data_IF_396176022959
#
_entry.id   IF_396176022959
#
_cell.length_a   1.000
_cell.length_b   1.000
_cell.length_c   1.000
_cell.angle_alpha   90.00
_cell.angle_beta   90.00
_cell.angle_gamma   90.00
#
_symmetry.space_group_name_H-M   'P 1'
#
loop_
_entity.id
_entity.type
_entity.pdbx_description
1 polymer ?
#
# COMPACT_ATOMS: atom_id res chain seq x y z
N UNK A 1 -75.62 -5.12 61.59
CA UNK A 1 -73.85 -4.35 61.86
C UNK A 1 -72.70 -5.30 61.37
N UNK A 2 -71.83 -4.96 60.24
CA UNK A 2 -71.13 -5.93 59.75
C UNK A 2 -69.70 -4.97 59.52
N UNK A 3 -68.69 -5.34 59.85
CA UNK A 3 -67.45 -4.40 59.72
C UNK A 3 -66.67 -4.71 58.63
N UNK A 4 -66.35 -4.10 57.49
CA UNK A 4 -65.76 -4.28 57.04
C UNK A 4 -64.42 -4.02 57.22
N UNK A 5 -63.42 -4.66 56.86
CA UNK A 5 -61.92 -4.07 57.33
C UNK A 5 -61.11 -3.98 55.91
N UNK A 6 -60.87 -2.97 55.87
CA UNK A 6 -60.31 -2.98 54.26
C UNK A 6 -58.54 -3.42 54.82
N UNK A 7 -57.97 -4.17 54.06
CA UNK A 7 -56.89 -4.62 53.99
C UNK A 7 -55.90 -3.47 52.70
N UNK A 8 -55.24 -2.77 53.05
CA UNK A 8 -54.33 -1.80 52.47
C UNK A 8 -52.68 -2.62 51.59
N UNK A 9 -52.82 -3.27 50.76
CA UNK A 9 -51.63 -3.87 50.37
C UNK A 9 -50.59 -2.45 49.72
N UNK A 10 -49.41 -2.15 50.26
CA UNK A 10 -48.04 -1.49 50.56
C UNK A 10 -47.87 -2.07 49.29
N UNK A 11 -47.64 -1.70 48.01
CA UNK A 11 -46.93 -1.61 47.05
C UNK A 11 -45.84 -1.13 46.94
N UNK A 12 -44.56 -1.76 47.34
CA UNK A 12 -43.10 -1.39 47.20
C UNK A 12 -42.96 -1.46 45.71
N UNK A 13 -42.33 -0.18 45.58
CA UNK A 13 -41.55 0.15 43.85
C UNK A 13 -40.31 -1.28 44.02
N UNK A 14 -39.75 -1.79 43.25
CA UNK A 14 -39.03 -3.16 42.99
C UNK A 14 -37.93 -1.73 42.11
N UNK A 15 -37.17 -0.92 42.96
CA UNK A 15 -35.64 -0.71 42.33
C UNK A 15 -34.90 -1.26 41.54
N UNK A 16 -35.50 -1.97 40.53
CA UNK A 16 -34.74 -2.58 39.48
C UNK A 16 -32.99 -1.66 39.06
N UNK A 17 -31.99 -1.15 40.04
CA UNK A 17 -31.23 -1.06 40.17
C UNK A 17 -29.99 -1.79 38.86
N UNK A 18 -30.48 -1.18 37.60
CA UNK A 18 -29.06 -1.28 36.62
C UNK A 18 -28.27 -0.56 36.76
N UNK A 19 -27.42 -1.81 37.44
CA UNK A 19 -25.96 -1.29 37.32
C UNK A 19 -25.25 -1.71 36.19
N UNK A 20 -25.37 -0.36 34.95
CA UNK A 20 -24.05 -0.14 33.87
C UNK A 20 -22.98 -0.51 34.44
N UNK A 21 -22.31 -1.69 34.18
CA UNK A 21 -21.02 -1.77 34.39
C UNK A 21 -19.87 -0.76 33.28
N UNK A 22 -20.28 0.70 33.82
CA UNK A 22 -18.88 1.54 33.68
C UNK A 22 -17.81 0.52 32.93
N UNK A 23 -17.60 -0.08 32.06
CA UNK A 23 -16.36 -0.27 31.37
C UNK A 23 -15.63 0.77 31.45
N UNK A 24 -14.69 0.84 32.62
CA UNK A 24 -13.68 1.76 32.81
C UNK A 24 -12.84 1.53 31.27
N UNK A 25 -13.24 2.94 30.65
CA UNK A 25 -12.43 3.19 29.38
C UNK A 25 -10.40 2.77 30.01
N UNK A 26 -9.95 1.51 29.59
CA UNK A 26 -8.80 1.70 29.50
C UNK A 26 -7.82 2.71 29.19
N UNK A 27 -7.39 3.58 30.10
CA UNK A 27 -6.28 4.79 29.31
C UNK A 27 -5.15 3.72 28.26
N UNK A 28 -5.09 4.01 27.10
CA UNK A 28 -4.03 3.41 26.37
C UNK A 28 -2.74 3.66 27.62
N UNK A 29 -1.82 2.76 27.23
CA UNK A 29 -0.62 3.11 27.85
C UNK A 29 0.42 3.82 27.04
N UNK A 30 1.16 4.76 28.17
CA UNK A 30 2.26 5.75 26.99
C UNK A 30 3.24 4.72 26.43
N UNK A 31 4.61 4.74 26.06
CA UNK A 31 5.87 3.99 25.55
C UNK A 31 6.58 4.84 26.87
N UNK A 32 7.47 3.81 27.56
CA UNK A 32 8.35 4.03 28.07
C UNK A 32 9.41 3.44 28.32
N UNK A 33 9.91 2.87 27.29
CA UNK A 33 11.22 1.98 26.52
C UNK A 33 12.21 2.88 25.83
N UNK A 34 12.91 2.12 25.75
CA UNK A 34 14.19 3.04 24.80
C UNK A 34 13.28 4.01 23.50
N UNK A 35 14.34 4.65 22.91
CA UNK A 35 13.89 5.42 21.79
C UNK A 35 14.95 4.85 20.33
N UNK A 36 13.74 4.94 19.60
CA UNK A 36 14.36 5.13 18.11
C UNK A 36 14.64 5.75 17.54
N UNK A 37 15.90 6.65 17.03
CA UNK A 37 16.49 7.70 16.46
C UNK A 37 17.07 7.07 15.35
N UNK A 38 15.78 7.66 14.37
CA UNK A 38 16.35 7.76 12.78
C UNK A 38 16.87 9.03 12.10
N UNK A 39 17.79 8.90 11.87
CA UNK A 39 18.34 9.96 10.70
C UNK A 39 18.31 9.44 9.63
N UNK A 40 17.63 10.22 9.06
CA UNK A 40 17.15 10.18 7.55
C UNK A 40 17.83 11.42 6.35
N UNK A 41 18.08 11.11 5.38
CA UNK A 41 18.19 12.17 4.71
C UNK A 41 17.63 13.16 4.73
N UNK A 42 16.31 12.77 4.77
CA UNK A 42 15.01 14.65 4.99
C UNK A 42 15.29 15.02 6.49
N UNK A 43 15.62 14.77 7.69
CA UNK A 43 15.89 14.72 8.94
C UNK A 43 15.62 13.51 9.92
N UNK A 44 15.50 14.16 11.32
CA UNK A 44 15.69 13.45 12.34
C UNK A 44 13.92 13.02 12.63
N UNK A 45 13.91 11.84 12.80
CA UNK A 45 12.28 11.13 13.48
C UNK A 45 12.60 10.28 14.94
N UNK A 46 12.28 10.62 16.17
CA UNK A 46 12.67 10.43 17.24
C UNK A 46 10.89 9.38 17.85
N UNK A 47 11.14 8.03 17.60
CA UNK A 47 9.77 7.46 18.47
C UNK A 47 10.66 6.34 19.46
N UNK A 48 9.47 6.93 21.20
CA UNK A 48 9.95 5.99 22.09
C UNK A 48 8.95 4.71 21.81
N UNK A 49 9.24 3.81 22.52
CA UNK A 49 9.19 1.86 22.30
C UNK A 49 8.09 1.70 23.31
N UNK A 50 7.52 0.75 23.13
CA UNK A 50 6.60 -0.05 23.75
C UNK A 50 7.20 -1.34 24.44
N UNK A 51 8.33 -0.98 24.64
CA UNK A 51 9.24 -2.57 25.20
C UNK A 51 8.53 -3.41 26.25
N UNK A 52 7.72 -2.52 27.38
CA UNK A 52 6.95 -3.52 28.57
C UNK A 52 5.55 -3.89 27.58
N UNK A 53 5.06 -3.49 26.86
CA UNK A 53 3.68 -4.27 26.08
C UNK A 53 3.50 -4.77 24.99
N UNK A 54 4.85 -4.68 23.97
CA UNK A 54 5.20 -5.64 22.75
C UNK A 54 6.70 -6.17 23.10
N UNK A 55 7.38 -6.45 24.26
CA UNK A 55 8.50 -6.98 24.35
C UNK A 55 9.54 -7.94 23.15
N UNK A 56 8.69 -8.65 22.38
CA UNK A 56 9.28 -9.41 21.22
C UNK A 56 9.51 -8.46 20.44
N UNK A 57 8.39 -7.84 19.67
CA UNK A 57 8.73 -6.75 18.16
C UNK A 57 9.57 -5.66 18.56
N UNK A 58 9.42 -5.12 20.05
CA UNK A 58 10.62 -4.13 20.32
C UNK A 58 12.11 -4.78 20.19
N UNK A 59 11.69 -6.23 21.02
CA UNK A 59 13.55 -6.70 20.93
C UNK A 59 13.79 -6.57 19.62
N UNK A 60 13.01 -7.97 18.66
CA UNK A 60 13.47 -7.96 17.37
C UNK A 60 13.79 -6.65 16.32
N UNK A 61 13.40 -5.76 16.59
CA UNK A 61 13.15 -4.73 15.81
C UNK A 61 15.11 -3.42 16.62
N UNK A 62 14.80 -3.49 17.35
CA UNK A 62 16.25 -3.64 18.33
C UNK A 62 17.53 -4.12 17.96
N UNK A 63 17.52 -5.59 17.97
CA UNK A 63 18.51 -5.82 17.33
C UNK A 63 19.07 -6.01 16.01
N UNK A 64 17.63 -6.26 15.43
CA UNK A 64 18.42 -5.78 13.88
C UNK A 64 18.94 -4.41 13.76
N UNK A 65 18.19 -2.97 14.05
CA UNK A 65 18.77 -1.59 14.30
C UNK A 65 20.30 -1.67 14.98
N UNK A 66 20.61 -3.06 16.09
CA UNK A 66 21.66 -2.71 16.18
C UNK A 66 22.96 -3.81 15.91
N UNK A 67 22.24 -4.68 14.99
CA UNK A 67 23.26 -5.59 14.41
C UNK A 67 23.14 -7.02 15.01
N UNK A 68 22.69 -6.90 16.28
CA UNK A 68 23.05 -7.96 17.06
C UNK A 68 21.85 -9.22 16.82
N UNK A 69 21.04 -8.83 15.56
CA UNK A 69 20.51 -10.18 15.34
C UNK A 69 20.90 -10.21 14.26
N UNK A 70 21.33 -11.77 13.22
CA UNK A 70 21.86 -12.04 12.12
C UNK A 70 20.44 -11.76 11.16
N UNK A 71 20.18 -11.24 9.84
CA UNK A 71 19.66 -11.07 8.64
C UNK A 71 20.40 -11.61 7.49
N UNK A 72 19.03 -11.79 6.48
CA UNK A 72 19.55 -12.75 5.00
C UNK A 72 19.52 -11.59 4.17
N UNK A 73 20.37 -11.39 3.28
CA UNK A 73 20.52 -10.43 2.24
C UNK A 73 20.06 -11.68 0.51
N UNK A 74 18.95 -11.46 0.89
CA UNK A 74 18.00 -11.76 -0.50
C UNK A 74 18.77 -11.76 -1.48
N UNK A 75 19.25 -10.56 -2.14
CA UNK A 75 19.98 -10.20 -3.52
C UNK A 75 21.15 -11.27 -3.78
N UNK A 76 21.95 -11.43 -2.43
CA UNK A 76 23.04 -11.90 -2.60
C UNK A 76 23.50 -13.10 -2.32
N UNK A 77 22.15 -13.53 -1.46
CA UNK A 77 21.74 -15.06 -0.72
C UNK A 77 22.73 -15.53 0.50
N UNK A 78 23.31 -14.70 1.03
CA UNK A 78 24.17 -14.82 2.03
C UNK A 78 23.20 -14.28 3.64
N UNK A 79 24.14 -15.03 4.67
CA UNK A 79 23.41 -14.06 6.10
C UNK A 79 24.67 -13.41 6.44
N UNK A 80 23.64 -12.67 6.93
CA UNK A 80 25.15 -10.73 7.35
C UNK A 80 25.00 -11.03 8.64
N UNK A 81 25.87 -11.06 9.55
CA UNK A 81 26.48 -11.03 10.90
C UNK A 81 26.85 -9.42 11.36
N UNK A 82 26.52 -9.62 12.68
CA UNK A 82 27.16 -8.01 13.18
C UNK A 82 26.73 -7.04 12.66
N UNK A 83 25.60 -6.92 11.56
CA UNK A 83 25.73 -5.46 10.65
C UNK A 83 24.10 -5.14 10.82
N UNK A 84 23.72 -3.83 11.31
CA UNK A 84 22.29 -3.09 11.47
C UNK A 84 21.89 -3.30 9.75
N UNK A 85 20.77 -3.79 10.24
CA UNK A 85 20.13 -4.44 9.06
C UNK A 85 19.21 -2.50 8.39
N UNK A 86 19.00 -1.41 9.23
CA UNK A 86 18.14 -0.53 8.65
C UNK A 86 18.81 0.54 8.32
N UNK A 87 19.95 0.78 8.47
CA UNK A 87 21.41 1.52 7.72
C UNK A 87 21.40 1.34 6.92
N UNK A 88 21.15 2.70 5.64
CA UNK A 88 21.22 2.96 4.23
C UNK A 88 19.97 2.12 3.62
N UNK A 89 18.74 1.86 4.47
CA UNK A 89 17.66 1.09 3.85
C UNK A 89 16.81 2.44 3.41
N UNK A 90 16.10 2.56 2.12
CA UNK A 90 15.10 3.04 2.02
C UNK A 90 13.63 3.33 2.56
N UNK A 91 13.32 4.87 2.53
CA UNK A 91 11.97 4.39 2.59
C UNK A 91 11.20 5.34 1.66
N UNK A 92 10.05 5.00 1.87
CA UNK A 92 9.06 5.23 1.07
C UNK A 92 7.37 5.50 1.55
N UNK A 93 6.99 6.61 0.71
CA UNK A 93 5.67 7.41 1.48
C UNK A 93 5.06 6.24 1.18
N UNK A 94 3.68 6.03 1.30
CA UNK A 94 2.46 5.73 1.26
C UNK A 94 0.95 6.72 1.87
N UNK A 95 -0.22 6.35 1.32
CA UNK A 95 -0.88 7.14 1.40
C UNK A 95 -1.07 7.87 2.62
N UNK A 96 -1.17 6.33 3.64
CA UNK A 96 -1.36 7.41 5.46
C UNK A 96 -0.32 7.30 6.05
N UNK A 97 1.28 7.61 5.33
CA UNK A 97 1.92 7.43 6.39
C UNK A 97 3.60 7.29 5.23
N UNK A 98 4.45 6.80 6.08
CA UNK A 98 5.71 6.19 5.44
C UNK A 98 6.13 4.40 5.96
N UNK A 99 6.78 3.98 5.09
CA UNK A 99 7.04 2.92 5.05
C UNK A 99 8.84 2.73 4.97
N UNK A 100 9.29 1.88 5.78
CA UNK A 100 10.89 1.65 5.85
C UNK A 100 11.11 0.31 5.78
N UNK A 101 12.43 -0.31 6.22
CA UNK A 101 12.65 -1.76 6.70
C UNK A 101 12.51 -2.74 5.12
N UNK A 102 12.51 -2.38 4.39
CA UNK A 102 12.76 -2.79 2.73
C UNK A 102 13.93 -2.52 2.86
N UNK A 103 14.82 -3.83 2.96
CA UNK A 103 16.78 -3.39 2.31
C UNK A 103 16.74 -3.12 0.49
N UNK A 104 15.61 -3.72 -0.33
CA UNK A 104 15.68 -3.89 -1.38
C UNK A 104 14.67 -2.94 -2.16
N UNK A 105 13.64 -2.69 -1.38
CA UNK A 105 12.39 -2.09 -2.18
C UNK A 105 11.64 -3.51 -3.00
N UNK A 106 10.11 -3.16 -3.38
CA UNK A 106 9.62 -4.38 -3.80
C UNK A 106 8.54 -5.20 -3.05
N UNK A 107 8.96 -4.94 -1.51
CA UNK A 107 8.25 -5.70 -0.39
C UNK A 107 9.22 -7.30 -0.36
N UNK A 108 10.26 -7.45 -1.13
CA UNK A 108 11.39 -8.78 -0.62
C UNK A 108 12.08 -8.72 0.24
N UNK A 109 12.73 -7.50 0.44
CA UNK A 109 13.67 -7.40 1.59
C UNK A 109 13.71 -7.13 2.76
N UNK A 110 12.65 -8.54 3.27
CA UNK A 110 12.33 -8.70 4.91
C UNK A 110 13.84 -8.94 5.64
N UNK A 111 13.82 -8.60 6.60
CA UNK A 111 15.16 -9.51 7.36
C UNK A 111 15.64 -10.61 7.71
N UNK A 112 14.13 -11.32 7.79
CA UNK A 112 13.70 -12.74 8.24
C UNK A 112 12.36 -13.58 7.66
N UNK A 113 12.33 -14.44 8.67
CA UNK A 113 10.97 -14.87 8.76
C UNK A 113 9.75 -13.91 9.82
N UNK A 114 8.08 -14.04 9.34
CA UNK A 114 7.48 -13.20 10.02
C UNK A 114 7.72 -13.22 11.27
N UNK A 115 7.15 -12.41 11.90
CA UNK A 115 6.71 -12.74 13.47
C UNK A 115 5.28 -12.53 14.33
N UNK A 116 5.72 -12.87 15.56
CA UNK A 116 3.92 -12.90 16.15
C UNK A 116 3.26 -11.65 16.34
N UNK A 117 2.78 -11.57 15.90
CA UNK A 117 1.80 -10.14 16.59
C UNK A 117 1.64 -9.96 18.14
N UNK A 118 2.34 -8.89 18.48
CA UNK A 118 1.73 -7.85 19.92
C UNK A 118 0.66 -7.33 20.15
N UNK A 119 -0.34 -7.44 20.32
CA UNK A 119 -1.77 -6.31 20.66
C UNK A 119 -1.11 -5.66 21.86
N UNK A 120 -1.21 -4.35 22.01
CA UNK A 120 -1.08 -3.68 23.19
C UNK A 120 -2.63 -3.09 23.49
N UNK A 121 -3.31 -3.66 24.52
CA UNK A 121 -4.69 -3.21 24.99
C UNK A 121 -4.73 -1.76 25.38
N UNK A 122 -5.54 -0.93 24.45
CA UNK A 122 -6.28 0.10 23.90
C UNK A 122 -5.51 0.98 23.31
N UNK A 123 -4.39 0.35 22.62
CA UNK A 123 -3.21 1.34 22.07
C UNK A 123 -3.71 0.76 20.08
N UNK A 124 -4.25 1.52 19.34
CA UNK A 124 -4.96 1.78 17.84
C UNK A 124 -4.30 2.76 17.09
N UNK A 125 -4.60 2.49 15.88
CA UNK A 125 -4.29 3.49 14.76
C UNK A 125 -4.93 5.07 15.17
N UNK A 126 -5.56 5.49 16.39
CA UNK A 126 -6.15 6.79 16.47
C UNK A 126 -5.51 8.21 16.53
N UNK A 127 -4.45 8.09 16.12
CA UNK A 127 -3.00 9.25 16.11
C UNK A 127 -2.14 9.18 15.39
N UNK A 128 -1.67 10.24 14.72
CA UNK A 128 -0.19 10.21 14.05
C UNK A 128 1.12 9.86 14.35
N UNK A 129 2.20 8.96 14.57
CA UNK A 129 3.02 9.12 14.58
C UNK A 129 3.05 7.55 15.12
N UNK A 130 1.55 6.96 15.00
CA UNK A 130 2.14 5.61 15.21
C UNK A 130 2.84 4.61 14.27
N UNK A 131 4.54 4.25 15.18
CA UNK A 131 4.94 2.97 14.72
C UNK A 131 4.29 2.20 15.08
N UNK A 132 4.38 0.96 13.52
CA UNK A 132 4.33 -0.51 13.82
C UNK A 132 4.82 -0.89 12.65
N UNK A 133 5.17 -2.78 13.50
CA UNK A 133 5.61 -3.68 12.29
C UNK A 133 4.40 -3.77 11.10
N UNK A 134 4.74 -3.70 9.93
CA UNK A 134 3.85 -3.65 8.94
C UNK A 134 3.75 -5.13 8.13
N UNK A 135 2.36 -5.18 8.01
CA UNK A 135 2.00 -6.67 7.20
C UNK A 135 2.26 -6.87 6.18
N UNK A 136 2.35 -8.13 5.67
CA UNK A 136 3.34 -8.16 4.81
C UNK A 136 2.92 -9.50 4.37
N UNK A 137 1.87 -9.98 3.13
CA UNK A 137 1.56 -11.38 2.67
C UNK A 137 0.70 -12.08 3.76
N UNK A 138 -0.14 -10.91 4.77
CA UNK A 138 -0.84 -11.39 5.81
C UNK A 138 -0.39 -11.61 7.23
N UNK A 139 1.23 -11.59 7.06
CA UNK A 139 1.60 -11.62 8.34
C UNK A 139 2.58 -10.69 8.76
N UNK A 140 2.66 -10.66 10.00
CA UNK A 140 3.70 -9.36 10.22
C UNK A 140 5.25 -9.42 10.05
N UNK A 141 5.73 -8.63 9.49
CA UNK A 141 6.99 -8.42 8.98
C UNK A 141 8.05 -8.76 9.86
N UNK A 142 9.30 -9.23 9.89
CA UNK A 142 10.06 -9.18 10.95
C UNK A 142 11.25 -7.88 10.85
N UNK A 143 11.00 -7.03 9.81
CA UNK A 143 11.61 -5.62 9.80
C UNK A 143 10.67 -4.55 8.99
N UNK A 144 9.79 -4.88 8.01
CA UNK A 144 8.83 -3.66 7.33
C UNK A 144 8.31 -2.91 8.52
N UNK A 145 8.53 -1.74 8.64
CA UNK A 145 7.86 -0.39 9.72
C UNK A 145 7.28 0.66 9.11
N UNK A 146 5.94 0.88 9.28
CA UNK A 146 5.43 2.32 9.03
C UNK A 146 5.47 3.18 10.41
N UNK A 147 4.79 4.51 9.75
CA UNK A 147 4.90 5.36 10.45
C UNK A 147 3.35 5.75 9.63
N UNK A 148 2.56 6.48 10.97
CA UNK A 148 1.13 7.02 10.61
C UNK A 148 1.39 8.28 10.50
N UNK A 149 0.22 8.78 9.67
CA UNK A 149 0.21 10.75 9.42
C UNK A 149 -0.85 11.00 9.93
N UNK A 150 -1.89 10.22 10.05
CA UNK A 150 -2.85 10.65 10.77
C UNK A 150 -3.69 9.64 11.39
N UNK A 151 -4.86 9.86 12.22
CA UNK A 151 -5.70 8.34 12.93
C UNK A 151 -6.28 7.55 11.57
N UNK A 152 -6.40 6.69 11.70
CA UNK A 152 -6.67 5.47 10.16
C UNK A 152 -7.47 4.03 10.81
N UNK A 153 -9.03 4.13 11.18
CA UNK A 153 -9.31 3.15 12.07
C UNK A 153 -9.39 2.23 11.14
N UNK A 154 -9.14 1.77 10.04
CA UNK A 154 -9.09 0.64 8.54
C UNK A 154 -7.78 0.36 9.08
N UNK A 155 -6.28 0.83 8.95
CA UNK A 155 -5.42 -0.46 9.53
C UNK A 155 -5.85 -1.32 10.76
N UNK A 156 -6.59 -0.76 11.83
CA UNK A 156 -7.08 -1.62 12.84
C UNK A 156 -7.54 -2.50 12.45
N UNK A 157 -8.97 -2.15 11.36
CA UNK A 157 -9.79 -3.55 10.94
C UNK A 157 -9.06 -4.26 9.73
N UNK A 158 -8.34 -4.23 9.43
CA UNK A 158 -7.89 -4.97 8.22
C UNK A 158 -6.29 -5.08 8.88
N UNK A 159 -5.92 -5.48 10.07
CA UNK A 159 -4.36 -5.99 10.46
C UNK A 159 -3.30 -5.36 9.77
N UNK A 160 -3.57 -4.24 9.52
CA UNK A 160 -2.14 -4.19 8.78
C UNK A 160 -0.47 -3.52 8.99
N UNK A 161 -0.99 -3.64 10.66
CA UNK A 161 0.34 -3.78 11.54
C UNK A 161 0.33 -4.34 13.03
N UNK A 162 1.52 -4.03 13.09
CA UNK A 162 1.32 -4.25 15.20
C UNK A 162 1.97 -2.95 15.87
N UNK A 163 1.20 -2.58 16.27
CA UNK A 163 1.85 -1.14 17.22
C UNK A 163 3.27 -1.19 17.76
N UNK A 164 3.76 -1.12 17.75
CA UNK A 164 5.19 -0.94 18.96
C UNK A 164 6.34 0.29 19.96
N UNK A 165 5.51 1.18 18.70
CA UNK A 165 5.42 2.69 19.23
C UNK A 165 5.11 4.01 18.63
N UNK A 166 5.52 4.90 19.35
CA UNK A 166 4.68 5.92 19.19
C UNK A 166 5.92 7.13 18.71
N UNK A 167 6.22 7.99 17.46
CA UNK A 167 7.00 9.10 17.61
C UNK A 167 6.25 10.34 17.73
N UNK A 168 6.99 11.87 18.45
CA UNK A 168 6.47 12.74 18.29
C UNK A 168 6.21 13.74 17.26
N UNK A 169 5.58 14.55 17.93
CA UNK A 169 5.13 15.72 16.22
C UNK A 169 6.02 16.65 15.55
N UNK A 170 7.37 16.46 15.94
CA UNK A 170 8.52 16.73 15.40
C UNK A 170 8.51 15.78 14.03
N UNK A 171 8.81 14.37 14.45
CA UNK A 171 9.50 13.48 14.08
C UNK A 171 7.65 13.43 12.16
N UNK A 172 7.01 12.98 13.24
CA UNK A 172 5.52 13.56 11.83
C UNK A 172 6.04 14.39 11.11
N UNK A 173 6.26 15.17 11.56
CA UNK A 173 6.19 16.46 10.34
C UNK A 173 7.02 16.17 9.36
N UNK A 174 8.63 15.21 10.01
CA UNK A 174 9.56 14.90 8.98
C UNK A 174 8.84 13.63 7.71
N UNK A 175 8.08 13.15 8.81
CA UNK A 175 7.50 11.92 8.01
C UNK A 175 6.38 12.31 6.68
N UNK A 176 5.42 13.37 7.52
CA UNK A 176 5.23 14.16 6.39
C UNK A 176 6.01 14.87 5.19
N UNK A 177 6.75 15.39 5.49
CA UNK A 177 8.09 15.98 4.59
C UNK A 177 8.39 14.48 3.42
N UNK A 178 8.70 13.88 3.58
CA UNK A 178 9.16 12.59 3.37
C UNK A 178 8.33 11.90 2.19
N UNK A 179 6.59 11.59 2.88
CA UNK A 179 5.79 11.06 2.19
C UNK A 179 5.33 11.91 0.89
N UNK A 180 5.15 13.30 1.48
CA UNK A 180 4.92 14.61 -0.08
C UNK A 180 6.10 14.36 -0.68
N UNK A 181 7.60 14.33 -0.65
CA UNK A 181 8.21 14.08 -1.32
C UNK A 181 8.40 13.52 -2.41
N UNK A 182 7.61 11.91 -1.91
CA UNK A 182 7.42 10.81 -2.83
C UNK A 182 6.32 11.34 -3.67
N UNK A 183 5.30 11.23 -3.54
CA UNK A 183 4.35 12.25 -4.09
C UNK A 183 4.86 12.82 -5.63
N UNK A 184 5.46 13.55 -4.96
CA UNK A 184 5.66 14.92 -5.66
C UNK A 184 6.48 14.60 -7.11
N UNK A 185 7.35 13.42 -6.78
CA UNK A 185 8.54 12.96 -7.89
C UNK A 185 8.14 11.65 -8.66
N UNK A 186 7.28 11.12 -8.21
CA UNK A 186 6.38 10.14 -8.82
C UNK A 186 7.66 9.04 -8.88
N UNK A 187 7.92 8.72 -7.52
CA UNK A 187 8.98 7.43 -6.79
C UNK A 187 10.45 7.58 -7.45
N UNK A 188 10.71 9.01 -8.03
CA UNK A 188 12.28 9.41 -8.48
C UNK A 188 12.74 10.67 -7.53
N UNK A 189 13.36 10.24 -6.50
CA UNK A 189 13.96 11.51 -6.50
C UNK A 189 15.18 11.42 -7.00
N UNK A 190 16.22 12.43 -6.96
CA UNK A 190 17.53 12.39 -8.33
C UNK A 190 18.36 11.62 -6.93
N UNK A 191 17.97 11.32 -5.23
CA UNK A 191 18.37 11.16 -4.36
C UNK A 191 17.34 10.14 -3.44
N UNK A 192 18.20 9.25 -3.47
CA UNK A 192 16.68 8.15 -2.76
C UNK A 192 16.91 8.32 -0.94
N UNK A 193 15.48 8.65 -0.74
CA UNK A 193 15.42 9.31 1.20
C UNK A 193 15.34 7.68 1.68
N UNK A 194 16.46 7.75 2.70
CA UNK A 194 17.51 6.67 3.32
C UNK A 194 17.17 6.86 4.30
N UNK A 195 17.59 6.11 5.32
CA UNK A 195 18.03 5.99 7.18
C UNK A 195 19.29 5.93 6.66
N UNK A 196 19.91 7.14 7.00
CA UNK A 196 21.28 7.21 7.06
C UNK A 196 21.93 6.44 8.31
N UNK A 197 21.32 6.77 9.43
CA UNK A 197 21.51 5.55 10.85
C UNK A 197 20.17 5.62 11.56
N UNK A 198 20.23 4.25 12.21
CA UNK A 198 18.88 4.32 13.28
C UNK A 198 19.40 3.63 14.54
N UNK A 199 19.38 4.68 15.32
CA UNK A 199 20.18 4.33 16.74
C UNK A 199 19.47 4.34 18.18
N UNK A 200 19.44 2.93 18.39
CA UNK A 200 18.48 3.08 19.99
C UNK A 200 19.28 3.83 21.35
N UNK A 201 18.59 4.79 21.71
CA UNK A 201 18.99 5.72 22.81
C UNK A 201 18.35 4.65 24.24
N UNK A 202 18.33 4.49 25.29
CA UNK A 202 18.10 4.06 26.45
C UNK A 202 17.66 5.03 27.43
N UNK A 203 16.35 4.60 28.11
CA UNK A 203 15.08 6.30 29.13
C UNK A 203 16.65 6.75 29.53
N UNK A 204 16.22 8.65 29.04
CA UNK A 204 17.72 9.24 30.66
C UNK A 204 18.78 9.17 29.59
N UNK A 205 19.20 8.64 28.36
CA UNK A 205 20.32 9.02 28.07
C UNK A 205 20.04 10.19 26.98
N UNK A 206 21.53 10.99 26.45
CA UNK A 206 20.98 12.15 25.35
C UNK A 206 20.93 11.51 24.43
N UNK A 207 20.34 11.98 23.24
CA UNK A 207 20.30 11.62 21.73
C UNK A 207 22.20 11.87 21.44
N UNK A 208 22.00 11.05 20.50
CA UNK A 208 23.43 11.31 19.88
C UNK A 208 23.60 11.96 18.59
N UNK A 209 24.63 12.47 18.18
CA UNK A 209 24.90 13.69 17.00
C UNK A 209 23.92 13.20 15.97
N UNK A 210 23.72 14.12 15.17
CA UNK A 210 22.72 14.21 13.97
C UNK A 210 23.81 13.05 13.14
N UNK A 211 23.60 11.75 12.65
CA UNK A 211 24.29 11.01 11.51
C UNK A 211 24.44 12.03 10.06
N UNK A 212 25.68 12.00 9.99
CA UNK A 212 26.04 12.69 8.06
C UNK A 212 25.13 11.78 7.32
N UNK A 213 24.71 12.83 6.17
CA UNK A 213 23.99 11.85 5.31
C UNK A 213 25.10 10.78 4.89
N UNK A 214 24.55 9.50 4.65
CA UNK A 214 25.15 8.40 3.16
C UNK A 214 25.45 9.02 1.92
N UNK A 215 26.39 9.06 1.57
CA UNK A 215 26.44 9.36 0.54
C UNK A 215 25.30 8.53 -0.47
N UNK A 216 25.19 8.94 -0.79
CA UNK A 216 23.72 8.38 -1.79
C UNK A 216 24.38 6.98 -3.03
N UNK A 217 25.76 6.99 -3.29
CA UNK A 217 26.09 6.08 -3.75
C UNK A 217 26.35 4.76 -3.50
N UNK A 218 25.78 4.90 -1.67
CA UNK A 218 26.41 3.49 -0.52
C UNK A 218 24.38 3.61 -0.53
N UNK A 219 23.88 4.19 -0.76
CA UNK A 219 22.35 3.72 -0.58
C UNK A 219 22.34 2.58 -2.22
N UNK A 220 22.32 1.36 -1.19
CA UNK A 220 22.07 -0.28 -2.27
C UNK A 220 21.53 0.38 -3.20
N UNK A 221 22.42 0.64 -4.44
CA UNK A 221 21.54 0.91 -5.44
C UNK A 221 19.95 -0.43 -6.16
N UNK A 222 19.18 0.11 -6.04
CA UNK A 222 18.56 -0.93 -6.70
C UNK A 222 19.72 -1.82 -7.69
N UNK A 223 19.87 -3.25 -7.67
CA UNK A 223 20.59 -3.77 -8.22
C UNK A 223 19.97 -3.36 -9.77
N UNK A 224 21.16 -2.25 -10.24
CA UNK A 224 20.35 -2.21 -12.08
C UNK A 224 20.79 -3.59 -12.39
N UNK A 225 19.39 -4.18 -13.02
CA UNK A 225 20.02 -5.39 -13.46
C UNK A 225 20.84 -5.46 -14.37
N UNK A 226 21.66 -6.54 -14.48
CA UNK A 226 22.62 -6.67 -15.56
C UNK A 226 22.58 -6.04 -16.59
N UNK A 227 23.48 -4.98 -16.80
CA UNK A 227 23.04 -4.28 -18.65
C UNK A 227 22.81 -5.38 -19.63
N UNK A 228 21.28 -5.47 -19.51
CA UNK A 228 21.27 -6.48 -20.48
C UNK A 228 21.30 -5.54 -21.56
N UNK A 229 21.74 -5.69 -22.89
CA UNK A 229 22.08 -4.86 -24.05
C UNK A 229 20.83 -4.32 -23.81
N UNK A 230 20.68 -3.06 -24.19
CA UNK A 230 19.70 -1.74 -24.31
C UNK A 230 18.53 -2.19 -25.28
N UNK A 231 17.93 -3.14 -24.94
CA UNK A 231 16.87 -3.48 -25.46
C UNK A 231 15.92 -2.68 -25.98
N UNK A 232 15.66 -2.09 -27.18
CA UNK A 232 14.91 -1.02 -27.34
C UNK A 232 13.57 -1.46 -27.24
N UNK A 233 12.89 -0.50 -26.25
CA UNK A 233 11.26 -1.23 -25.89
C UNK A 233 10.69 -1.25 -26.90
N UNK A 234 9.75 -2.70 -26.73
CA UNK A 234 9.09 -2.58 -28.02
C UNK A 234 7.80 -1.99 -28.19
N UNK A 235 7.74 -1.85 -28.90
CA UNK A 235 6.58 -0.88 -29.31
C UNK A 235 4.95 -1.88 -29.87
N UNK A 236 3.95 -0.97 -29.40
CA UNK A 236 2.94 -2.12 -29.57
C UNK A 236 2.36 -1.94 -31.10
N UNK A 237 2.24 -3.35 -31.88
CA UNK A 237 1.81 -3.55 -32.87
C UNK A 237 0.61 -4.18 -32.97
N UNK A 238 -0.22 -4.44 -32.30
CA UNK A 238 -1.30 -5.20 -32.30
C UNK A 238 -2.18 -4.09 -32.25
N UNK A 239 -3.93 -4.81 -32.01
CA UNK A 239 -4.90 -3.58 -32.24
C UNK A 239 -4.99 -2.46 -31.73
N UNK A 240 -5.92 -1.96 -31.90
CA UNK A 240 -5.93 -0.57 -30.97
C UNK A 240 -7.67 -0.71 -30.27
N UNK A 241 -7.51 -0.68 -28.81
CA UNK A 241 -8.46 -0.45 -27.66
C UNK A 241 -8.96 0.75 -27.76
N UNK A 242 -10.11 1.25 -28.00
CA UNK A 242 -10.88 2.36 -27.75
C UNK A 242 -11.74 2.67 -27.08
N UNK A 243 -11.37 2.71 -25.62
CA UNK A 243 -12.06 3.51 -24.71
C UNK A 243 -13.32 4.05 -24.41
N UNK A 244 -14.03 4.42 -24.52
CA UNK A 244 -14.84 5.64 -24.38
C UNK A 244 -15.42 5.66 -23.05
N UNK A 245 -15.31 7.17 -22.35
CA UNK A 245 -15.48 7.46 -20.80
C UNK A 245 -16.38 8.90 -21.00
N UNK A 246 -17.00 8.66 -19.83
CA UNK A 246 -17.74 10.34 -19.59
C UNK A 246 -16.78 11.35 -19.54
N UNK A 247 -15.68 11.51 -19.16
CA UNK A 247 -13.99 12.12 -19.42
C UNK A 247 -13.63 12.66 -21.10
N UNK A 248 -14.01 11.68 -21.79
CA UNK A 248 -13.55 11.37 -23.15
C UNK A 248 -12.69 9.90 -23.56
N UNK A 249 -12.34 10.11 -24.41
CA UNK A 249 -11.36 8.63 -25.31
C UNK A 249 -10.26 8.51 -25.04
N UNK A 250 -9.90 7.66 -24.23
CA UNK A 250 -8.67 6.92 -24.32
C UNK A 250 -8.49 5.68 -25.66
N UNK A 251 -7.05 5.89 -26.33
CA UNK A 251 -6.52 5.32 -27.56
C UNK A 251 -5.68 4.83 -26.90
N UNK A 252 -5.61 3.21 -27.20
CA UNK A 252 -4.23 2.71 -26.30
C UNK A 252 -4.59 1.36 -27.63
N UNK A 253 -2.66 1.34 -28.23
CA UNK A 253 -2.45 0.28 -29.09
C UNK A 253 -1.50 -1.20 -28.01
N UNK A 254 -2.38 -2.15 -28.38
CA UNK A 254 -2.04 -3.21 -27.42
C UNK A 254 -0.71 -3.88 -28.20
N UNK A 255 -0.36 -4.37 -27.08
CA UNK A 255 1.38 -5.66 -26.91
C UNK A 255 0.37 -6.66 -27.33
N UNK A 256 -0.09 -7.47 -28.07
CA UNK A 256 -0.75 -8.76 -28.79
C UNK A 256 0.52 -9.67 -28.73
N UNK A 257 1.50 -9.73 -29.49
CA UNK A 257 2.85 -10.64 -29.36
C UNK A 257 3.51 -10.96 -28.03
N UNK A 258 3.81 -9.09 -27.16
CA UNK A 258 4.61 -9.47 -26.10
C UNK A 258 3.72 -9.94 -24.84
N UNK A 259 2.63 -9.66 -24.70
CA UNK A 259 1.41 -9.61 -23.87
C UNK A 259 0.43 -10.47 -24.33
N UNK A 260 0.28 -11.56 -25.04
CA UNK A 260 -0.46 -12.42 -25.47
C UNK A 260 -1.82 -12.73 -24.94
N UNK A 261 -1.47 -12.85 -23.43
CA UNK A 261 -2.96 -13.89 -22.55
C UNK A 261 -3.71 -12.15 -21.86
N UNK A 262 -2.79 -11.58 -21.63
CA UNK A 262 -3.07 -9.83 -21.05
C UNK A 262 -4.14 -9.53 -22.32
N UNK A 263 -3.86 -9.28 -23.25
CA UNK A 263 -4.52 -8.70 -24.53
C UNK A 263 -5.43 -9.55 -25.25
N UNK A 264 -5.26 -10.31 -25.42
CA UNK A 264 -6.12 -11.63 -25.48
C UNK A 264 -7.28 -11.23 -24.83
N UNK A 265 -7.39 -11.69 -23.77
CA UNK A 265 -8.26 -11.37 -22.30
C UNK A 265 -8.72 -10.25 -22.56
N UNK A 266 -7.97 -9.12 -22.18
CA UNK A 266 -9.19 -7.80 -22.61
C UNK A 266 -9.67 -7.71 -24.15
N UNK A 267 -9.13 -7.81 -24.80
CA UNK A 267 -9.84 -8.21 -26.16
C UNK A 267 -11.46 -8.83 -26.12
N UNK A 268 -11.34 -10.25 -25.90
CA UNK A 268 -12.66 -11.13 -25.25
C UNK A 268 -13.54 -10.62 -24.38
N UNK A 269 -12.76 -9.70 -23.39
CA UNK A 269 -13.70 -8.92 -22.37
C UNK A 269 -14.53 -7.89 -22.91
N UNK A 270 -13.93 -6.66 -23.56
CA UNK A 270 -14.37 -5.95 -24.56
C UNK A 270 -15.25 -6.00 -25.42
N UNK A 271 -15.15 -7.27 -26.01
CA UNK A 271 -16.03 -7.80 -27.42
C UNK A 271 -17.55 -8.51 -26.61
N UNK A 272 -17.03 -9.33 -25.53
CA UNK A 272 -17.86 -10.13 -25.28
C UNK A 272 -17.80 -11.52 -25.19
N UNK A 273 -17.23 -11.67 -26.13
CA UNK A 273 -16.59 -13.18 -26.73
C UNK A 273 -16.12 -14.51 -25.67
N UNK A 274 -15.58 -13.88 -24.51
CA UNK A 274 -15.49 -14.73 -23.77
C UNK A 274 -16.54 -14.50 -22.32
N UNK A 275 -17.32 -15.73 -22.47
CA UNK A 275 -18.43 -15.58 -20.56
C UNK A 275 -17.44 -15.42 -19.54
N UNK A 276 -18.22 -14.49 -18.23
CA UNK A 276 -18.01 -14.19 -17.91
C UNK A 276 -18.68 -13.94 -16.42
N UNK A 277 -18.42 -14.65 -15.48
CA UNK A 277 -19.77 -15.09 -14.08
C UNK A 277 -20.09 -13.39 -13.94
N UNK A 278 -21.64 -12.89 -13.81
CA UNK A 278 -22.02 -11.57 -13.25
C UNK A 278 -21.91 -11.85 -11.81
N UNK A 279 -21.17 -11.03 -10.83
CA UNK A 279 -21.15 -10.95 -9.82
C UNK A 279 -22.25 -11.29 -8.68
N UNK A 280 -23.02 -10.36 -9.04
CA UNK A 280 -24.44 -9.81 -8.37
C UNK A 280 -25.12 -11.05 -8.44
N UNK A 281 -26.00 -11.68 -9.63
CA UNK A 281 -26.37 -12.53 -10.18
C UNK A 281 -26.13 -13.58 -10.31
N UNK A 282 -24.41 -13.91 -10.11
CA UNK A 282 -23.82 -15.06 -10.50
C UNK A 282 -24.49 -15.96 -11.66
N UNK A 283 -24.98 -14.87 -12.58
CA UNK A 283 -25.34 -15.74 -13.91
C UNK A 283 -24.07 -15.47 -14.62
N UNK A 284 -23.72 -16.79 -15.76
CA UNK A 284 -22.68 -16.99 -16.33
C UNK A 284 -23.25 -15.95 -17.67
N UNK A 285 -22.81 -14.61 -18.21
CA UNK A 285 -23.02 -13.79 -19.69
C UNK A 285 -21.87 -13.54 -20.42
N UNK A 286 -22.57 -13.43 -21.80
CA UNK A 286 -21.70 -13.66 -23.05
C UNK A 286 -22.11 -11.99 -23.55
N UNK A 287 -21.06 -10.88 -23.24
CA UNK A 287 -21.47 -9.94 -23.65
C UNK A 287 -20.38 -8.79 -23.05
N UNK A 288 -20.10 -7.71 -23.17
CA UNK A 288 -18.92 -6.92 -23.18
C UNK A 288 -19.44 -6.41 -21.48
N UNK A 289 -17.80 -6.75 -21.28
CA UNK A 289 -17.86 -6.30 -20.04
C UNK A 289 -17.72 -5.27 -19.44
N UNK A 290 -16.74 -4.17 -20.20
CA UNK A 290 -16.43 -3.04 -19.40
C UNK A 290 -17.45 -2.34 -19.64
N UNK A 291 -18.60 -2.22 -20.51
CA UNK A 291 -19.30 -1.63 -20.04
C UNK A 291 -20.40 -0.81 -19.38
N UNK A 292 -20.59 0.13 -19.12
CA UNK A 292 -20.80 1.19 -17.83
C UNK A 292 -20.07 0.66 -16.45
N UNK A 293 -18.87 0.13 -16.52
CA UNK A 293 -17.80 -0.04 -15.00
C UNK A 293 -17.51 1.54 -14.87
N UNK A 294 -16.56 1.65 -14.15
CA UNK A 294 -16.18 2.76 -13.63
C UNK A 294 -14.38 3.25 -13.48
N UNK A 295 -14.16 4.13 -13.64
CA UNK A 295 -12.24 4.31 -12.99
C UNK A 295 -13.15 4.71 -12.02
N UNK A 296 -12.63 3.76 -11.07
CA UNK A 296 -13.01 4.18 -9.49
C UNK A 296 -11.97 4.12 -8.56
N UNK A 297 -10.64 4.48 -9.04
CA UNK A 297 -9.29 4.81 -8.62
C UNK A 297 -8.32 5.84 -9.13
N UNK A 298 -8.19 6.78 -8.71
CA UNK A 298 -7.55 7.70 -9.71
C UNK A 298 -6.29 8.21 -8.44
N UNK A 299 -5.11 8.42 -8.98
CA UNK A 299 -4.00 9.06 -8.48
C UNK A 299 -3.35 10.11 -8.77
N UNK A 300 -3.04 11.19 -8.94
CA UNK A 300 -2.12 12.05 -9.52
C UNK A 300 -0.88 11.32 -9.54
N UNK A 301 -0.13 11.46 -10.70
CA UNK A 301 1.49 11.44 -10.88
C UNK A 301 2.04 9.84 -10.76
N UNK A 302 0.42 8.92 -10.57
CA UNK A 302 0.82 7.69 -10.73
C UNK A 302 -0.28 7.16 -11.33
N UNK A 303 -1.65 6.60 -11.43
CA UNK A 303 -2.06 5.92 -12.29
C UNK A 303 -4.02 6.22 -12.09
N UNK A 304 -4.64 6.48 -13.34
CA UNK A 304 -6.41 5.80 -13.16
C UNK A 304 -6.27 4.19 -13.64
N UNK A 305 -7.19 3.57 -12.46
CA UNK A 305 -7.78 2.29 -12.39
C UNK A 305 -9.21 2.24 -12.90
N UNK A 306 -9.61 1.14 -13.54
CA UNK A 306 -10.41 0.30 -13.38
C UNK A 306 -10.50 -0.63 -12.53
N UNK A 307 -11.15 -1.01 -11.61
CA UNK A 307 -11.31 -1.74 -10.98
C UNK A 307 -13.08 -2.31 -10.61
N UNK A 308 -12.89 -3.61 -10.46
CA UNK A 308 -14.22 -4.27 -10.31
C UNK A 308 -15.29 -4.04 -10.43
N UNK A 309 -16.55 -4.81 -10.32
CA UNK A 309 -17.63 -4.55 -10.12
C UNK A 309 -17.88 -3.37 -9.34
N UNK A 310 -19.20 -2.65 -9.84
CA UNK A 310 -19.49 -1.99 -8.45
C UNK A 310 -19.52 -2.63 -7.04
N UNK A 311 -19.90 -2.16 -6.04
CA UNK A 311 -19.55 -2.86 -4.54
C UNK A 311 -18.31 -3.60 -3.98
N UNK A 312 -17.32 -3.54 -5.11
CA UNK A 312 -16.12 -4.97 -4.36
C UNK A 312 -16.65 -6.12 -4.46
N UNK A 313 -17.43 -6.37 -5.40
CA UNK A 313 -17.96 -7.78 -5.85
C UNK A 313 -16.69 -8.42 -6.96
N UNK A 314 -16.47 -9.53 -6.66
CA UNK A 314 -14.86 -10.42 -7.28
C UNK A 314 -15.20 -10.29 -8.60
N UNK A 315 -13.79 -10.46 -9.17
CA UNK A 315 -13.34 -10.60 -10.91
C UNK A 315 -14.81 -11.37 -11.17
N UNK A 316 -14.15 -11.19 -12.85
CA UNK A 316 -15.05 -12.00 -13.67
C UNK A 316 -15.63 -13.58 -13.88
N UNK A 317 -14.73 -14.03 -12.66
CA UNK A 317 -14.62 -15.63 -12.37
C UNK A 317 -13.45 -15.95 -12.83
N UNK A 318 -12.15 -15.53 -12.93
CA UNK A 318 -11.17 -16.32 -13.04
C UNK A 318 -9.93 -15.33 -13.28
N UNK A 319 -8.90 -16.32 -12.91
CA UNK A 319 -7.32 -15.33 -12.68
C UNK A 319 -6.40 -16.01 -13.36
N UNK A 320 -5.28 -15.07 -13.94
CA UNK A 320 -4.18 -15.78 -14.72
C UNK A 320 -2.67 -14.80 -14.17
N UNK A 321 -1.66 -15.62 -14.95
CA UNK A 321 -0.40 -15.02 -14.10
C UNK A 321 -0.43 -14.09 -14.78
N UNK A 322 0.61 -13.22 -14.42
CA UNK A 322 1.96 -11.73 -14.78
C UNK A 322 2.40 -12.58 -16.17
N UNK A 323 2.24 -11.54 -17.50
CA UNK A 323 3.00 -11.71 -18.01
C UNK A 323 4.43 -10.35 -18.21
N UNK A 324 5.30 -11.06 -17.48
CA UNK A 324 6.74 -10.03 -17.69
C UNK A 324 7.39 -9.86 -18.91
N UNK A 325 7.34 -8.59 -19.41
CA UNK A 325 8.17 -8.50 -20.93
C UNK A 325 9.27 -7.84 -20.85
N UNK A 326 10.69 -8.57 -21.19
CA UNK A 326 11.98 -8.50 -20.84
C UNK A 326 11.98 -6.81 -21.96
N UNK A 327 12.38 -5.97 -21.40
CA UNK A 327 12.57 -4.50 -21.36
C UNK A 327 11.19 -3.48 -22.01
N UNK A 328 10.25 -4.03 -21.71
CA UNK A 328 8.66 -3.32 -21.90
C UNK A 328 8.93 -2.95 -19.96
N UNK A 329 8.41 -1.64 -19.45
CA UNK A 329 8.99 -1.42 -18.09
C UNK A 329 7.79 -0.10 -18.02
N UNK A 330 7.49 0.40 -16.92
CA UNK A 330 6.63 1.38 -16.63
C UNK A 330 7.48 2.78 -16.30
N UNK A 331 8.39 3.04 -17.80
CA UNK A 331 9.30 4.13 -17.78
C UNK A 331 9.09 5.38 -18.10
N UNK A 332 7.48 5.41 -18.75
CA UNK A 332 6.60 6.51 -19.04
C UNK A 332 5.13 6.48 -19.12
N UNK A 333 4.30 7.51 -18.73
CA UNK A 333 2.86 7.82 -19.00
C UNK A 333 2.05 7.12 -20.07
N UNK A 334 1.22 6.63 -19.58
CA UNK A 334 0.02 6.14 -20.71
C UNK A 334 0.33 4.80 -20.92
N UNK A 335 1.27 3.98 -20.32
CA UNK A 335 1.38 2.07 -19.64
C UNK A 335 -0.21 1.64 -19.60
N UNK A 336 -0.47 0.91 -20.24
CA UNK A 336 -2.05 0.13 -19.96
C UNK A 336 -1.40 -1.07 -19.48
N UNK A 337 -2.04 -1.42 -18.39
CA UNK A 337 -1.24 -2.50 -17.61
C UNK A 337 -2.55 -3.46 -16.88
N UNK A 338 -2.58 -4.68 -16.67
CA UNK A 338 -3.18 -5.19 -15.84
C UNK A 338 -2.92 -5.20 -14.51
N UNK A 339 -4.16 -5.07 -13.24
CA UNK A 339 -4.02 -5.00 -12.22
C UNK A 339 -4.45 -6.23 -11.62
N UNK A 340 -3.57 -6.62 -10.09
CA UNK A 340 -3.55 -8.00 -9.83
C UNK A 340 -3.44 -8.03 -8.46
N UNK A 341 -3.84 -8.69 -7.56
CA UNK A 341 -3.83 -9.15 -6.20
C UNK A 341 -2.79 -10.28 -6.01
N UNK A 342 -1.56 -9.89 -6.84
CA UNK A 342 -0.13 -10.81 -6.29
C UNK A 342 -0.02 -11.44 -7.81
N UNK A 343 0.98 -12.27 -8.28
CA UNK A 343 1.85 -12.60 -9.23
C UNK A 343 0.90 -13.80 -10.33
N UNK A 344 0.08 -14.39 -9.06
CA UNK A 344 -0.75 -14.93 -10.24
C UNK A 344 -2.55 -14.52 -10.55
N UNK A 345 -2.87 -13.76 -9.98
CA UNK A 345 -4.13 -13.06 -9.99
C UNK A 345 -3.86 -12.12 -10.53
N UNK A 346 -3.66 -11.70 -12.20
CA UNK A 346 -4.49 -10.90 -13.13
C UNK A 346 -5.78 -11.19 -13.50
N UNK A 347 -6.33 -10.49 -13.43
CA UNK A 347 -7.97 -10.88 -13.79
C UNK A 347 -8.82 -10.17 -14.80
N UNK A 348 -9.71 -8.89 -14.65
CA UNK A 348 -10.12 -8.08 -15.82
C UNK A 348 -10.24 -6.54 -15.37
N UNK A 349 -8.94 -6.22 -14.22
CA UNK A 349 -8.79 -4.56 -13.75
C UNK A 349 -7.90 -4.34 -14.58
N UNK A 350 -7.39 -2.83 -14.71
CA UNK A 350 -6.39 -2.38 -15.43
C UNK A 350 -6.26 -1.00 -14.95
N UNK A 351 -5.28 -0.30 -15.31
CA UNK A 351 -4.47 0.96 -14.95
C UNK A 351 -4.33 1.47 -16.27
N UNK A 352 -4.06 3.06 -16.53
CA UNK A 352 -3.16 3.65 -17.20
C UNK A 352 -2.26 4.25 -16.71
N UNK A 353 -1.01 4.30 -16.66
CA UNK A 353 -0.06 5.16 -15.55
C UNK A 353 -0.31 7.05 -16.35
N UNK A 354 -0.42 7.57 -15.19
CA UNK A 354 0.14 8.83 -15.36
C UNK A 354 1.23 9.18 -15.40
N UNK A 355 2.53 8.97 -14.92
CA UNK A 355 3.61 8.77 -15.08
C UNK A 355 4.04 7.66 -14.73
N UNK A 356 5.51 8.23 -14.96
CA UNK A 356 6.77 6.76 -15.01
C UNK A 356 6.22 6.24 -13.44
N UNK A 357 6.33 4.92 -13.56
CA UNK A 357 6.12 3.84 -11.78
C UNK A 357 6.64 2.74 -12.26
N UNK A 358 8.24 2.67 -12.36
CA UNK A 358 9.15 1.65 -11.99
C UNK A 358 9.26 0.77 -11.22
N UNK A 359 8.66 1.18 -10.45
CA UNK A 359 8.00 0.23 -9.12
C UNK A 359 6.97 -0.92 -8.94
N UNK A 360 6.47 -0.24 -10.49
CA UNK A 360 5.60 -1.86 -10.81
C UNK A 360 6.18 -2.96 -11.81
N UNK A 361 7.66 -2.50 -12.53
CA UNK A 361 8.09 -3.38 -12.93
C UNK A 361 8.22 -5.02 -12.49
N UNK A 362 7.96 -5.90 -13.47
CA UNK A 362 7.79 -7.00 -13.01
C UNK A 362 7.72 -7.77 -12.30
N UNK A 363 5.82 -6.46 -12.08
CA UNK A 363 5.29 -7.09 -11.22
C UNK A 363 3.91 -7.12 -11.74
N UNK A 364 3.57 -6.58 -12.77
CA UNK A 364 2.43 -6.09 -13.16
C UNK A 364 2.53 -6.48 -15.00
N UNK A 365 1.33 -7.21 -15.48
CA UNK A 365 1.39 -6.89 -17.01
C UNK A 365 0.96 -6.07 -18.29
N UNK A 366 2.22 -5.28 -18.49
CA UNK A 366 1.93 -4.41 -18.99
C UNK A 366 1.13 -5.03 -20.80
N UNK A 367 0.10 -4.54 -21.16
CA UNK A 367 -0.63 -5.17 -22.30
C UNK A 367 -0.78 -3.94 -23.36
N UNK A 368 -0.07 -2.84 -23.46
CA UNK A 368 -0.81 -1.49 -24.13
C UNK A 368 0.01 -0.15 -23.88
N UNK A 369 0.22 0.26 -24.44
CA UNK A 369 0.47 2.09 -25.04
C UNK A 369 -0.69 3.00 -25.14
N UNK A 370 -1.14 3.80 -24.49
CA UNK A 370 -1.76 5.05 -24.89
C UNK A 370 -1.04 5.67 -25.66
N UNK A 371 -2.17 6.33 -26.74
CA UNK A 371 -1.19 7.86 -27.58
C UNK A 371 -1.11 8.90 -25.91
N UNK A 372 -0.75 10.33 -26.68
CA UNK A 372 0.02 11.48 -25.88
C UNK A 372 -1.30 12.12 -25.21
N UNK A 373 -2.32 11.94 -26.17
CA UNK A 373 -3.62 13.07 -26.03
C UNK A 373 -4.65 11.91 -24.63
N UNK A 374 -4.48 10.73 -25.00
CA UNK A 374 -4.98 9.63 -24.10
C UNK A 374 -3.97 9.72 -22.96
N UNK A 375 -2.73 9.90 -22.76
CA UNK A 375 -2.22 10.14 -21.54
C UNK A 375 -2.41 11.10 -20.83
N UNK A 376 -2.52 12.58 -21.95
CA UNK A 376 -2.77 13.80 -20.91
C UNK A 376 -4.47 13.45 -20.40
N UNK A 377 -5.41 13.12 -21.08
CA UNK A 377 -6.94 12.57 -20.19
C UNK A 377 -6.37 11.52 -18.81
N UNK A 378 -5.20 10.54 -19.22
CA UNK A 378 -5.46 9.75 -17.77
C UNK A 378 -5.17 10.75 -16.99
N UNK A 379 -4.31 11.58 -16.89
CA UNK A 379 -3.57 12.87 -15.99
C UNK A 379 -4.94 13.76 -15.55
N UNK A 380 -5.68 14.31 -16.73
CA UNK A 380 -6.68 15.27 -16.22
C UNK A 380 -7.75 14.11 -15.42
N UNK A 381 -7.94 12.92 -15.70
CA UNK A 381 -8.84 12.20 -14.57
C UNK A 381 -7.76 11.64 -13.33
N UNK A 382 -6.58 11.63 -12.91
CA UNK A 382 -6.09 11.24 -12.01
C UNK A 382 -6.02 12.62 -10.85
N UNK A 383 -6.14 13.68 -11.69
CA UNK A 383 -6.87 14.99 -10.93
C UNK A 383 -7.44 15.49 -10.45
N UNK A 384 -8.94 14.54 -10.87
CA UNK A 384 -9.96 14.76 -10.05
C UNK A 384 -10.32 15.18 -9.08
N UNK A 385 -11.53 15.60 -8.49
CA UNK A 385 -11.79 15.67 -6.84
C UNK A 385 -12.22 14.02 -6.77
N UNK A 386 -11.59 13.73 -5.72
CA UNK A 386 -11.79 12.44 -5.25
C UNK A 386 -11.80 12.48 -3.72
N UNK A 387 -12.58 11.26 -2.83
CA UNK A 387 -12.52 10.77 -1.51
C UNK A 387 -11.64 10.44 -1.20
N UNK A 388 -11.35 10.20 0.09
CA UNK A 388 -9.94 9.83 1.18
C UNK A 388 -9.69 8.33 0.47
N UNK A 389 -10.37 7.68 -0.18
CA UNK A 389 -10.12 6.15 -0.63
C UNK A 389 -9.82 5.64 -1.89
N UNK A 390 -9.18 7.78 -2.28
CA UNK A 390 -9.01 7.61 -4.29
C UNK A 390 -10.31 7.25 -5.07
N UNK A 391 -11.21 7.41 -4.54
CA UNK A 391 -12.04 7.26 -5.44
C UNK A 391 -12.94 8.77 -6.14
N UNK A 392 -13.11 8.53 -7.24
CA UNK A 392 -13.69 10.47 -7.76
C UNK A 392 -15.47 10.42 -6.99
N UNK A 393 -15.22 11.75 -6.98
CA UNK A 393 -16.51 12.10 -6.37
C UNK A 393 -17.77 12.06 -7.32
N UNK A 394 -17.42 12.53 -8.66
CA UNK A 394 -18.29 11.99 -9.79
C UNK A 394 -17.86 11.20 -10.37
N UNK A 395 -18.35 10.08 -10.75
CA UNK A 395 -18.13 8.87 -11.39
C UNK A 395 -17.54 8.87 -13.19
N UNK A 396 -16.59 8.21 -13.33
CA UNK A 396 -16.21 8.57 -14.49
C UNK A 396 -16.55 6.93 -14.77
N UNK A 397 -17.35 7.24 -15.76
CA UNK A 397 -18.04 5.75 -16.32
C UNK A 397 -17.38 5.28 -17.61
N UNK A 398 -16.89 3.89 -18.09
CA UNK A 398 -16.79 3.64 -18.81
C UNK A 398 -17.78 3.22 -20.22
N UNK A 399 -18.29 4.28 -21.52
CA UNK A 399 -19.48 3.78 -21.78
C UNK A 399 -19.72 2.87 -22.92
N UNK A 400 -18.31 2.90 -23.56
CA UNK A 400 -18.30 1.15 -24.09
C UNK A 400 -16.03 0.83 -24.63
N UNK A 401 -16.03 -0.34 -25.22
CA UNK A 401 -14.86 -0.23 -25.46
C UNK A 401 -14.75 -0.95 -27.00
N UNK A 402 -13.89 -0.84 -27.95
CA UNK A 402 -14.33 -0.99 -29.42
C UNK A 402 -12.69 -1.41 -29.48
N UNK A 403 -12.70 -2.65 -30.34
CA UNK A 403 -10.81 -2.52 -30.53
C UNK A 403 -11.02 -2.75 -32.23
N UNK A 404 -9.97 -1.76 -32.62
CA UNK A 404 -9.71 -1.89 -34.14
C UNK A 404 -8.66 -2.14 -34.70
N UNK A 405 -8.67 -3.16 -35.75
CA UNK A 405 -7.26 -4.01 -36.10
C UNK A 405 -6.00 -2.74 -35.94
#
# INVERSE_FOLDING_TARGET
MRFLRLVSLLLLPSALIAQARRTALVRAPEPTGPIAVFDTTMGRMTCQLYAKQAPKTVANFVALAEGTKDWRDHLNLVDVHGKPFYDGTAIAGITDGIRGGDRFGGGEGAAGEPIAEEKIPGVIFDRPGRLAMATHAGEISSSFFLITLHADDEFDKNHRGAIFGQCDDASVAVAAKISHAMMIVGNRTDKAIAINKLSIVQPGQPLPPVAPDIDSARVVPQPVPPTLPTLTPPEPTGPTAIIDTTMGRLTCRLFTEQAPVASSTFIDMAEGTRPWTNPTTHATVKKPYYNGLHINRVLPDFMVQQQDYPNGAENAGFAYPIEPVPGLTFDRPGRLAMANDGPQKNDTSWFVTDAPAHTLDDKFTIFGQCDEASTKLAGEMARVPRTAHNRPITPITIKSVTIQP
#
